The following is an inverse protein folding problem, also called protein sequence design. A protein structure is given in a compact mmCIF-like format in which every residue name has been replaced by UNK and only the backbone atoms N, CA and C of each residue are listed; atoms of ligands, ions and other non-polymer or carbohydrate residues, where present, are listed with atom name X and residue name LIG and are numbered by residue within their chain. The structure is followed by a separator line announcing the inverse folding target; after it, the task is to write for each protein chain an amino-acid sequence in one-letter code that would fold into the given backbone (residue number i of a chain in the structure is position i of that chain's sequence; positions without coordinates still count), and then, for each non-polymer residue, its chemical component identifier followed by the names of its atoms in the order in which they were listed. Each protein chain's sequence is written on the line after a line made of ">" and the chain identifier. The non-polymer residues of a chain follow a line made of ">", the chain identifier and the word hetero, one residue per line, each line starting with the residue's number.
data_IF_867594565817
#
_entry.id   IF_867594565817
#
_cell.length_a   1.000
_cell.length_b   1.000
_cell.length_c   1.000
_cell.angle_alpha   90.00
_cell.angle_beta   90.00
_cell.angle_gamma   90.00
#
_symmetry.space_group_name_H-M   'P 1'
#
loop_
_entity.id
_entity.type
_entity.pdbx_description
1 polymer ?
#
# COMPACT_ATOMS: atom_id res chain seq x y z
N UNK A 1 23.87 42.56 43.10
CA UNK A 1 23.78 41.43 43.28
C UNK A 1 22.33 40.59 43.73
N UNK A 2 21.54 41.13 42.54
CA UNK A 2 20.12 40.33 43.57
C UNK A 2 19.16 40.14 41.60
N UNK A 3 19.99 39.34 40.31
CA UNK A 3 19.40 38.94 39.47
C UNK A 3 19.89 38.09 38.46
N UNK A 4 20.33 36.66 39.55
CA UNK A 4 20.85 35.71 38.78
C UNK A 4 19.85 34.48 39.40
N UNK A 5 19.11 34.57 40.11
CA UNK A 5 18.35 33.28 40.90
C UNK A 5 17.01 32.89 40.23
N UNK A 6 16.49 34.01 38.71
CA UNK A 6 15.40 33.59 38.19
C UNK A 6 15.44 32.73 37.01
N UNK A 7 16.60 32.90 36.54
CA UNK A 7 16.58 32.08 35.11
C UNK A 7 16.81 30.52 35.36
N UNK A 8 16.94 29.96 36.53
CA UNK A 8 17.87 28.56 36.87
C UNK A 8 15.63 27.96 37.14
N UNK A 9 14.85 28.39 37.74
CA UNK A 9 13.51 27.53 37.66
C UNK A 9 13.12 27.58 36.04
N UNK A 10 13.41 28.21 35.24
CA UNK A 10 12.53 27.88 33.66
C UNK A 10 12.91 26.96 33.25
N UNK A 11 14.06 26.39 33.39
CA UNK A 11 14.93 25.19 32.30
C UNK A 11 14.04 24.21 33.01
N UNK A 12 13.68 23.64 33.77
CA UNK A 12 13.47 22.26 34.23
C UNK A 12 12.24 21.95 33.79
N UNK A 13 10.98 22.97 33.49
CA UNK A 13 9.92 22.51 33.21
C UNK A 13 9.48 21.87 31.93
N UNK A 14 10.32 21.52 30.74
CA UNK A 14 9.72 21.42 29.51
C UNK A 14 10.09 19.83 29.17
N UNK A 15 10.69 19.21 30.44
CA UNK A 15 10.68 17.80 30.50
C UNK A 15 9.59 16.67 30.61
N UNK A 16 8.28 17.68 30.05
CA UNK A 16 6.95 16.40 29.76
C UNK A 16 6.69 16.08 28.96
N UNK A 17 6.87 14.44 29.40
CA UNK A 17 5.90 13.43 28.69
C UNK A 17 5.75 13.15 26.52
N UNK A 18 7.35 13.02 26.41
CA UNK A 18 7.25 11.88 25.37
C UNK A 18 6.63 10.86 25.91
N UNK A 19 5.49 10.69 26.29
CA UNK A 19 4.75 9.17 25.96
C UNK A 19 5.35 8.72 24.92
N UNK A 20 6.20 7.58 25.08
CA UNK A 20 6.74 6.78 24.54
C UNK A 20 5.26 5.92 23.73
N UNK A 21 5.11 6.28 22.38
CA UNK A 21 4.15 5.41 21.39
C UNK A 21 3.68 3.66 22.04
N UNK A 22 2.24 3.84 22.29
CA UNK A 22 2.09 2.46 23.20
C UNK A 22 2.64 1.75 21.89
N UNK A 23 2.94 0.62 22.95
CA UNK A 23 3.82 -0.48 21.95
C UNK A 23 2.81 -1.27 20.59
N UNK A 24 2.90 -1.40 19.57
CA UNK A 24 1.76 -1.94 18.35
C UNK A 24 1.94 -2.84 18.85
N UNK A 25 0.49 -3.31 19.10
CA UNK A 25 0.74 -4.78 19.99
C UNK A 25 0.93 -5.81 18.63
N UNK A 26 1.76 -6.69 19.37
CA UNK A 26 2.44 -8.06 18.20
C UNK A 26 1.63 -8.59 17.83
N UNK A 27 1.50 -9.12 16.84
CA UNK A 27 0.22 -10.15 16.29
C UNK A 27 0.13 -11.33 17.19
N UNK A 28 -0.79 -11.84 16.63
CA UNK A 28 -1.15 -13.52 17.50
C UNK A 28 -0.16 -14.56 17.02
N UNK A 29 0.35 -15.51 17.41
CA UNK A 29 1.26 -16.26 17.04
C UNK A 29 0.49 -17.00 16.22
N UNK A 30 0.88 -17.48 14.99
CA UNK A 30 0.07 -18.08 13.85
C UNK A 30 -1.05 -17.26 12.74
N UNK A 31 -0.70 -15.95 13.27
CA UNK A 31 -1.22 -15.19 12.25
C UNK A 31 -1.30 -15.05 10.87
N UNK A 32 -0.10 -15.65 10.35
CA UNK A 32 0.32 -16.39 9.03
C UNK A 32 0.82 -17.43 8.91
N UNK A 33 -0.01 -18.31 9.49
CA UNK A 33 -0.30 -19.90 9.25
C UNK A 33 -1.14 -20.54 8.68
N UNK A 34 -0.78 -21.16 7.62
CA UNK A 34 -2.03 -21.50 6.74
C UNK A 34 -3.05 -22.65 7.96
N UNK A 35 -4.47 -22.54 7.74
CA UNK A 35 -5.34 -23.31 8.36
C UNK A 35 -5.92 -23.98 7.87
N UNK A 36 -6.19 -25.11 7.90
CA UNK A 36 -6.74 -26.50 7.44
C UNK A 36 -8.32 -26.15 7.63
N UNK A 37 -8.89 -26.86 7.15
CA UNK A 37 -10.57 -26.85 6.77
C UNK A 37 -11.16 -25.37 7.13
N UNK A 38 -10.43 -24.10 6.69
CA UNK A 38 -11.52 -23.14 6.28
C UNK A 38 -11.50 -22.55 4.48
N UNK A 39 -12.41 -21.85 4.08
CA UNK A 39 -12.42 -21.00 3.04
C UNK A 39 -11.03 -20.82 2.78
N UNK A 40 -10.99 -20.71 1.49
CA UNK A 40 -9.46 -20.45 1.07
C UNK A 40 -9.39 -19.26 -0.20
N UNK A 41 -9.29 -17.66 -0.66
CA UNK A 41 -9.27 -17.15 -1.85
C UNK A 41 -8.35 -17.52 -2.49
N UNK A 42 -8.93 -16.50 -3.94
CA UNK A 42 -8.02 -17.41 -5.04
C UNK A 42 -6.94 -16.19 -5.46
N UNK A 43 -5.76 -16.67 -5.57
CA UNK A 43 -4.84 -15.16 -6.66
C UNK A 43 -4.55 -16.15 -8.03
N UNK A 44 -4.64 -15.02 -8.83
CA UNK A 44 -4.27 -14.82 -10.12
C UNK A 44 -3.30 -14.14 -11.06
N UNK A 45 -2.78 -14.53 -11.63
CA UNK A 45 -1.84 -13.52 -12.47
C UNK A 45 -2.74 -12.79 -13.95
N UNK A 46 -3.16 -11.67 -13.33
CA UNK A 46 -3.31 -11.06 -14.59
C UNK A 46 -2.73 -9.91 -15.28
N UNK A 47 -2.66 -9.63 -17.01
CA UNK A 47 -2.00 -8.79 -17.72
C UNK A 47 -3.17 -8.00 -18.54
N UNK A 48 -2.24 -6.83 -17.99
CA UNK A 48 -3.11 -5.45 -18.37
C UNK A 48 -2.40 -4.35 -19.52
N UNK A 49 -3.08 -4.07 -20.50
CA UNK A 49 -2.22 -2.91 -21.64
C UNK A 49 -2.19 -1.55 -20.37
N UNK A 50 -0.72 -1.33 -20.53
CA UNK A 50 -0.22 0.09 -19.52
C UNK A 50 0.05 0.73 -21.38
N UNK A 51 -0.97 1.54 -21.18
CA UNK A 51 -0.49 2.84 -22.21
C UNK A 51 0.62 3.72 -22.08
N UNK A 52 0.57 3.98 -20.52
CA UNK A 52 1.59 4.72 -19.43
C UNK A 52 3.02 4.19 -20.07
N UNK A 53 3.18 2.89 -20.31
CA UNK A 53 4.14 2.39 -20.54
C UNK A 53 4.64 1.70 -22.03
N UNK A 54 3.51 1.94 -22.55
CA UNK A 54 3.49 1.44 -24.12
C UNK A 54 3.81 -0.38 -23.67
N UNK A 55 3.31 -1.09 -23.14
CA UNK A 55 3.39 -2.31 -23.01
C UNK A 55 2.46 -3.35 -22.50
N UNK A 56 2.31 -4.53 -22.59
CA UNK A 56 1.65 -5.14 -21.26
C UNK A 56 1.96 -5.58 -20.10
N UNK A 57 1.61 -4.93 -18.75
CA UNK A 57 2.16 -5.00 -17.67
C UNK A 57 1.40 -6.53 -16.46
N UNK A 58 1.66 -6.54 -15.65
CA UNK A 58 1.62 -7.78 -14.72
C UNK A 58 0.78 -7.46 -13.21
N UNK A 59 -0.29 -7.93 -12.97
CA UNK A 59 -0.23 -7.73 -11.42
C UNK A 59 -1.07 -9.24 -10.78
N UNK A 60 -0.54 -9.63 -9.72
CA UNK A 60 -1.40 -10.50 -8.95
C UNK A 60 -3.00 -9.63 -8.48
N UNK A 61 -4.08 -10.68 -8.54
CA UNK A 61 -5.11 -10.41 -7.95
C UNK A 61 -6.10 -11.45 -6.81
N UNK A 62 -5.99 -11.33 -5.98
CA UNK A 62 -6.66 -11.76 -4.75
C UNK A 62 -8.39 -11.90 -4.86
N UNK A 63 -8.56 -12.32 -5.07
CA UNK A 63 -10.22 -12.63 -4.50
C UNK A 63 -10.81 -13.43 -3.39
N UNK A 64 -11.48 -12.71 -2.90
CA UNK A 64 -11.88 -13.39 -1.32
C UNK A 64 -12.47 -14.66 -1.19
N UNK A 65 -12.24 -15.78 -0.54
CA UNK A 65 -13.77 -16.99 -0.31
C UNK A 65 -14.99 -16.98 -0.62
N UNK A 66 -15.54 -17.09 -0.84
CA UNK A 66 -16.84 -16.89 -2.00
C UNK A 66 -17.05 -16.06 -2.75
N UNK A 67 -15.96 -15.53 -3.41
CA UNK A 67 -15.94 -14.46 -4.58
C UNK A 67 -17.18 -14.75 -5.24
N UNK A 68 -17.97 -13.87 -5.95
CA UNK A 68 -19.34 -14.02 -6.49
C UNK A 68 -19.01 -12.63 -7.39
N UNK A 69 -19.60 -12.79 -8.79
CA UNK A 69 -19.44 -11.83 -9.94
C UNK A 69 -20.64 -10.97 -9.81
N UNK A 70 -21.56 -11.11 -8.68
CA UNK A 70 -22.94 -10.78 -8.28
C UNK A 70 -22.88 -10.04 -7.25
N UNK A 71 -21.67 -10.29 -6.39
CA UNK A 71 -21.11 -9.12 -5.16
C UNK A 71 -20.19 -7.68 -5.98
N UNK A 72 -20.39 -6.59 -5.25
CA UNK A 72 -19.33 -5.62 -5.13
C UNK A 72 -18.46 -6.03 -4.13
N UNK A 73 -17.09 -5.86 -3.77
CA UNK A 73 -16.22 -5.54 -2.87
C UNK A 73 -15.37 -4.26 -3.20
N UNK A 74 -15.04 -3.71 -2.12
CA UNK A 74 -13.78 -3.09 -1.82
C UNK A 74 -12.71 -3.75 -2.36
N UNK A 75 -11.59 -2.28 -2.94
CA UNK A 75 -10.31 -2.79 -3.30
C UNK A 75 -9.09 -2.12 -2.70
N UNK A 76 -8.07 -3.09 -2.13
CA UNK A 76 -6.39 -2.41 -2.04
C UNK A 76 -5.63 -2.62 -2.93
N UNK A 77 -5.10 -1.84 -3.46
CA UNK A 77 -3.64 -1.55 -4.43
C UNK A 77 -2.36 -1.95 -3.02
N UNK A 78 -1.71 -3.05 -3.30
CA UNK A 78 -0.27 -3.05 -1.95
C UNK A 78 0.82 -3.27 -2.93
N UNK A 79 1.42 -2.47 -2.78
CA UNK A 79 2.78 -2.40 -3.49
C UNK A 79 3.72 -2.58 -2.96
N UNK A 80 4.94 -3.40 -3.91
CA UNK A 80 6.20 -4.18 -3.17
C UNK A 80 7.10 -2.97 -2.90
N UNK A 81 8.29 -3.56 -2.28
CA UNK A 81 9.42 -3.01 -2.09
C UNK A 81 10.33 -2.55 -3.28
N UNK A 82 11.56 -1.66 -3.16
CA UNK A 82 12.47 -1.59 -4.28
C UNK A 82 13.13 -2.58 -5.19
N UNK A 83 13.29 -3.37 -4.47
CA UNK A 83 14.00 -5.25 -4.55
C UNK A 83 13.04 -6.01 -4.99
N UNK A 84 11.86 -5.40 -5.35
CA UNK A 84 10.23 -6.42 -5.79
C UNK A 84 9.88 -6.13 -6.77
N UNK A 85 8.96 -6.81 -6.87
CA UNK A 85 7.49 -6.91 -8.12
C UNK A 85 6.77 -7.63 -7.48
N UNK A 86 5.59 -7.66 -8.35
CA UNK A 86 4.41 -8.10 -8.38
C UNK A 86 4.39 -9.23 -7.49
N UNK A 87 5.02 -10.10 -7.70
CA UNK A 87 5.27 -11.49 -6.61
C UNK A 87 6.02 -11.33 -5.03
N UNK A 88 6.42 -9.79 -4.80
CA UNK A 88 6.95 -10.10 -3.60
C UNK A 88 6.55 -10.13 -1.99
N UNK A 89 5.18 -9.33 -2.40
CA UNK A 89 4.02 -9.90 -1.21
C UNK A 89 3.56 -11.60 -1.10
N UNK A 90 3.45 -11.60 -2.36
CA UNK A 90 3.21 -13.47 -2.15
C UNK A 90 4.12 -13.96 -1.91
N UNK A 91 5.43 -13.84 -1.85
CA UNK A 91 6.61 -14.74 -1.83
C UNK A 91 6.88 -14.93 -0.81
N UNK A 92 6.96 -13.79 0.33
CA UNK A 92 7.46 -13.21 1.39
C UNK A 92 6.36 -12.67 2.33
N UNK A 93 5.58 -12.14 1.98
CA UNK A 93 4.29 -11.58 2.82
C UNK A 93 3.12 -12.78 2.92
N UNK A 94 3.24 -13.78 2.11
CA UNK A 94 1.87 -14.33 2.27
C UNK A 94 0.53 -13.74 2.70
N UNK A 95 0.06 -12.44 1.76
CA UNK A 95 -1.42 -11.92 2.20
C UNK A 95 -2.13 -12.52 2.13
N UNK A 96 -2.42 -13.97 1.28
CA UNK A 96 -3.84 -14.64 1.13
C UNK A 96 -3.85 -15.62 2.01
N UNK A 97 -2.83 -16.20 3.25
CA UNK A 97 -2.98 -16.84 3.95
C UNK A 97 -3.35 -16.15 5.00
N UNK A 98 -2.85 -14.74 5.36
CA UNK A 98 -3.23 -13.92 6.73
C UNK A 98 -4.92 -13.26 6.04
N UNK A 99 -5.15 -13.00 5.10
CA UNK A 99 -6.38 -12.25 4.26
C UNK A 99 -7.59 -14.00 4.96
N UNK A 100 -7.42 -14.81 4.72
CA UNK A 100 -7.98 -16.33 4.29
C UNK A 100 -8.16 -16.24 6.59
N UNK A 101 -7.02 -15.99 6.66
CA UNK A 101 -6.94 -16.30 8.31
C UNK A 101 -8.39 -15.72 9.29
N UNK A 102 -8.17 -14.19 8.55
CA UNK A 102 -8.90 -13.24 8.98
C UNK A 102 -10.46 -13.35 8.72
N UNK A 103 -10.28 -13.35 7.93
CA UNK A 103 -11.98 -14.11 7.24
C UNK A 103 -12.92 -14.78 7.74
N UNK A 104 -11.95 -16.12 7.82
CA UNK A 104 -12.55 -17.33 8.71
C UNK A 104 -12.88 -16.59 9.99
N UNK A 105 -12.09 -15.92 10.57
CA UNK A 105 -12.09 -15.18 12.04
C UNK A 105 -13.46 -14.27 11.94
N UNK A 106 -13.99 -13.75 10.77
CA UNK A 106 -14.83 -12.79 10.92
C UNK A 106 -14.26 -11.24 11.03
N UNK A 107 -12.93 -11.00 11.33
CA UNK A 107 -12.18 -9.54 11.60
C UNK A 107 -11.73 -8.56 10.63
N UNK A 108 -12.33 -9.17 8.91
CA UNK A 108 -12.21 -8.18 7.81
C UNK A 108 -13.62 -8.53 6.91
N UNK A 109 -14.01 -7.38 6.57
CA UNK A 109 -14.54 -7.73 4.89
C UNK A 109 -13.93 -8.18 4.22
N UNK A 110 -14.77 -9.00 3.28
CA UNK A 110 -14.18 -9.58 2.16
C UNK A 110 -13.95 -7.90 1.04
N UNK A 111 -12.58 -8.35 0.78
CA UNK A 111 -12.14 -7.80 -0.32
C UNK A 111 -11.06 -8.09 -1.64
N UNK A 112 -10.98 -7.20 -2.70
CA UNK A 112 -10.23 -7.72 -3.61
C UNK A 112 -8.97 -7.05 -3.51
N UNK A 113 -7.50 -7.93 -3.71
CA UNK A 113 -6.31 -7.03 -3.34
C UNK A 113 -5.81 -7.45 -4.32
N UNK A 114 -5.10 -6.45 -4.93
CA UNK A 114 -4.30 -6.28 -6.33
C UNK A 114 -2.65 -5.81 -5.95
N UNK A 115 -1.53 -6.86 -6.51
CA UNK A 115 -0.73 -6.69 -6.29
C UNK A 115 0.31 -6.37 -7.60
N UNK A 116 0.47 -5.08 -8.13
CA UNK A 116 1.30 -4.53 -9.34
C UNK A 116 2.83 -4.71 -9.07
N UNK A 117 2.85 -4.76 -10.35
CA UNK A 117 4.58 -4.33 -10.51
C UNK A 117 4.69 -2.53 -10.05
N UNK A 118 4.97 -2.32 -9.13
CA UNK A 118 5.15 -0.78 -8.77
C UNK A 118 6.28 0.05 -9.52
N UNK A 119 6.77 -0.50 -10.67
CA UNK A 119 8.11 0.12 -11.73
C UNK A 119 7.48 0.12 -12.84
N UNK A 120 7.07 1.28 -13.50
CA UNK A 120 6.30 1.31 -14.65
C UNK A 120 6.92 2.14 -15.66
N UNK A 121 7.59 0.78 -16.23
CA UNK A 121 8.90 0.54 -17.30
C UNK A 121 8.92 -0.45 -18.00
N UNK A 122 9.61 -0.14 -19.27
CA UNK A 122 9.30 -1.65 -20.31
C UNK A 122 10.26 -2.85 -19.58
N UNK A 123 11.48 -2.46 -18.82
CA UNK A 123 12.39 -3.54 -18.40
C UNK A 123 12.00 -3.21 -16.46
N UNK A 124 10.67 -3.96 -16.02
CA UNK A 124 10.51 -3.72 -14.96
C UNK A 124 10.77 -4.68 -14.09
N UNK A 125 11.71 -5.66 -13.99
CA UNK A 125 12.48 -6.61 -13.14
C UNK A 125 13.38 -5.79 -12.14
N UNK A 126 13.37 -6.36 -11.35
CA UNK A 126 14.44 -5.77 -10.35
C UNK A 126 15.56 -6.46 -10.42
N UNK A 127 16.44 -6.27 -11.75
CA UNK A 127 17.70 -7.22 -11.90
C UNK A 127 18.83 -6.21 -12.33
N UNK A 128 20.03 -6.54 -12.31
CA UNK A 128 21.15 -5.42 -12.59
C UNK A 128 20.95 -4.22 -11.34
N UNK A 129 21.30 -3.68 -11.82
CA UNK A 129 21.27 -2.39 -11.14
C UNK A 129 20.19 -1.37 -10.58
N UNK A 130 19.31 -1.72 -9.49
CA UNK A 130 17.71 -1.41 -9.09
C UNK A 130 17.78 -0.03 -9.16
N UNK A 131 18.74 0.48 -8.79
CA UNK A 131 18.77 1.46 -7.94
C UNK A 131 19.06 2.68 -9.45
N UNK A 132 19.47 2.52 -10.42
CA UNK A 132 19.47 2.93 -11.69
C UNK A 132 18.59 3.96 -12.16
N UNK A 133 19.03 5.00 -12.49
CA UNK A 133 18.10 6.82 -12.64
C UNK A 133 16.27 6.03 -12.78
N UNK A 134 16.71 5.64 -14.10
CA UNK A 134 15.48 4.80 -15.25
C UNK A 134 14.88 4.17 -14.38
N UNK A 135 15.22 2.92 -13.63
CA UNK A 135 14.56 2.30 -12.68
C UNK A 135 13.96 2.55 -11.48
N UNK A 136 14.45 3.69 -11.26
CA UNK A 136 14.01 4.78 -9.69
C UNK A 136 12.60 5.58 -10.48
N UNK A 137 13.24 6.10 -11.49
CA UNK A 137 11.79 6.93 -12.50
C UNK A 137 10.81 6.24 -12.35
N UNK A 138 10.85 4.64 -12.83
CA UNK A 138 9.65 3.93 -13.17
C UNK A 138 8.69 3.99 -11.75
N UNK A 139 9.12 4.23 -10.68
CA UNK A 139 8.32 3.96 -9.34
C UNK A 139 7.13 5.89 -9.07
N UNK A 140 7.82 6.71 -9.90
CA UNK A 140 7.46 7.77 -9.92
C UNK A 140 5.73 7.81 -10.94
N UNK A 141 6.43 6.84 -12.32
CA UNK A 141 6.15 7.10 -13.01
C UNK A 141 4.44 6.12 -13.25
N UNK A 142 4.33 4.99 -12.39
CA UNK A 142 3.99 4.32 -11.99
C UNK A 142 2.50 4.87 -11.48
N UNK A 143 2.38 5.97 -10.71
CA UNK A 143 1.07 7.15 -10.66
C UNK A 143 0.22 7.28 -11.60
N UNK A 144 1.16 7.59 -12.80
CA UNK A 144 0.25 7.01 -14.24
C UNK A 144 -0.53 5.86 -14.73
N UNK A 145 0.37 5.10 -14.47
CA UNK A 145 -0.02 3.86 -14.86
C UNK A 145 -0.89 3.31 -13.87
N UNK A 146 -0.53 3.40 -12.45
CA UNK A 146 -1.94 3.07 -11.61
C UNK A 146 -3.54 3.86 -12.05
N UNK A 147 -2.91 5.19 -12.17
CA UNK A 147 -4.37 5.89 -11.91
C UNK A 147 -5.28 5.37 -13.69
N UNK A 148 -4.29 5.43 -14.54
CA UNK A 148 -4.79 5.78 -15.95
C UNK A 148 -5.45 4.02 -16.56
N UNK A 149 -4.56 3.83 -16.31
CA UNK A 149 -4.33 1.90 -16.48
C UNK A 149 -4.92 0.94 -16.01
N UNK A 150 -4.25 0.80 -14.54
CA UNK A 150 -4.61 -0.38 -13.73
C UNK A 150 -6.05 -0.82 -13.46
N UNK A 151 -6.20 0.80 -12.67
CA UNK A 151 -7.16 1.20 -11.89
C UNK A 151 -8.58 1.25 -12.34
N UNK A 152 -8.59 1.45 -14.16
CA UNK A 152 -9.70 1.41 -14.85
C UNK A 152 -10.00 -0.36 -15.18
N UNK A 153 -8.51 -1.08 -15.50
CA UNK A 153 -8.94 -2.38 -16.21
C UNK A 153 -9.59 -3.18 -14.58
N UNK A 154 -8.80 -3.02 -13.50
CA UNK A 154 -9.51 -3.77 -12.56
C UNK A 154 -10.93 -3.65 -12.23
N UNK A 155 -11.14 -2.10 -12.28
CA UNK A 155 -13.03 -2.20 -12.53
C UNK A 155 -13.96 -2.27 -13.53
N UNK A 156 -12.88 -2.82 -14.54
CA UNK A 156 -13.60 -3.20 -15.93
C UNK A 156 -13.90 -4.81 -15.65
N UNK A 157 -12.61 -5.72 -14.75
CA UNK A 157 -12.78 -7.04 -15.26
C UNK A 157 -13.43 -7.66 -13.59
N UNK A 158 -13.05 -6.66 -12.69
CA UNK A 158 -14.48 -7.56 -11.44
C UNK A 158 -15.28 -6.52 -10.75
N UNK A 159 -15.96 -7.30 -9.81
CA UNK A 159 -17.23 -6.32 -9.24
C UNK A 159 -16.21 -5.25 -8.10
N UNK A 160 -15.66 -4.61 -8.81
CA UNK A 160 -15.60 -3.58 -7.45
C UNK A 160 -16.24 -2.41 -7.05
N UNK A 161 -15.97 -1.89 -6.25
CA UNK A 161 -16.84 -0.89 -5.76
C UNK A 161 -15.94 0.43 -5.71
N UNK A 162 -16.68 1.62 -7.15
CA UNK A 162 -16.06 2.32 -7.37
C UNK A 162 -15.58 3.75 -6.62
N UNK A 163 -15.72 4.16 -5.37
CA UNK A 163 -16.33 4.97 -4.50
C UNK A 163 -14.24 4.92 -4.16
N UNK A 164 -14.26 6.42 -3.67
CA UNK A 164 -12.41 6.50 -2.81
C UNK A 164 -12.76 5.90 -1.30
N UNK A 165 -14.08 6.12 -1.08
CA UNK A 165 -14.34 5.11 0.49
C UNK A 165 -14.05 3.32 0.54
N UNK A 166 -14.30 2.90 -0.74
CA UNK A 166 -14.08 1.77 -0.91
C UNK A 166 -12.50 1.40 -1.65
N UNK A 167 -11.63 2.46 -1.79
CA UNK A 167 -10.71 1.75 -2.41
C UNK A 167 -9.21 2.54 -1.77
N UNK A 168 -8.73 1.81 -1.12
CA UNK A 168 -7.09 1.82 -0.37
C UNK A 168 -5.61 1.20 -1.50
N UNK A 169 -5.08 2.05 -0.70
CA UNK A 169 -3.73 1.79 -1.08
C UNK A 169 -2.46 1.81 -0.08
N UNK A 170 -2.08 0.83 0.03
CA UNK A 170 -0.51 0.66 0.71
C UNK A 170 0.44 -0.03 0.12
N UNK A 171 1.77 0.32 0.67
CA UNK A 171 2.71 -0.39 0.18
C UNK A 171 3.80 -0.37 1.24
N UNK A 172 5.20 -1.24 1.18
CA UNK A 172 6.32 -1.06 1.74
C UNK A 172 7.34 -0.83 0.97
N UNK A 173 8.41 -0.01 1.56
CA UNK A 173 9.70 0.55 1.65
C UNK A 173 9.26 1.84 0.49
N UNK A 174 10.23 1.55 -0.63
CA UNK A 174 9.46 2.27 -2.07
C UNK A 174 7.93 2.42 -2.09
N UNK A 175 7.63 0.97 -2.18
CA UNK A 175 6.16 1.29 -2.19
C UNK A 175 4.93 1.60 -1.39
N UNK A 176 5.35 2.09 0.00
CA UNK A 176 5.13 2.70 1.40
C UNK A 176 5.12 4.56 0.43
N UNK A 177 6.04 4.92 0.20
CA UNK A 177 6.53 6.16 -0.51
C UNK A 177 5.90 6.54 -1.56
N UNK A 178 5.40 5.53 -2.11
CA UNK A 178 4.60 5.66 -3.45
C UNK A 178 3.56 5.73 -2.92
N UNK A 179 2.90 4.83 -1.89
CA UNK A 179 1.41 4.86 -1.20
C UNK A 179 1.26 6.50 -0.57
N UNK A 180 1.83 6.89 0.11
CA UNK A 180 1.63 8.34 0.69
C UNK A 180 1.57 9.07 -0.14
N UNK A 181 2.77 9.31 -1.39
CA UNK A 181 3.00 10.07 -2.92
C UNK A 181 1.02 10.46 -3.34
N UNK A 182 0.98 9.08 -3.93
CA UNK A 182 -0.47 8.96 -4.92
C UNK A 182 -1.37 9.02 -3.93
N UNK A 183 -1.82 8.17 -3.29
CA UNK A 183 -2.61 8.31 -1.90
C UNK A 183 -2.95 9.69 -1.65
N UNK A 184 -2.14 10.26 -0.75
CA UNK A 184 -2.45 11.55 -0.39
C UNK A 184 -2.71 12.81 -1.36
N UNK A 185 -2.26 12.66 -2.79
CA UNK A 185 -2.12 13.77 -4.01
C UNK A 185 -2.99 13.36 -4.88
N UNK A 186 -3.89 12.20 -4.65
CA UNK A 186 -5.31 11.79 -4.87
C UNK A 186 -6.34 11.70 -4.16
N UNK A 187 -6.75 12.30 -3.37
CA UNK A 187 -7.60 12.28 -1.90
C UNK A 187 -9.38 11.73 -2.67
N UNK A 188 -9.33 12.30 -3.83
CA UNK A 188 -10.66 11.93 -4.80
C UNK A 188 -10.83 10.43 -4.84
N UNK A 189 -9.37 9.79 -5.39
CA UNK A 189 -9.25 8.71 -5.26
C UNK A 189 -9.65 7.26 -4.14
N UNK A 190 -8.44 8.29 -3.23
CA UNK A 190 -8.25 6.97 -2.10
C UNK A 190 -8.53 7.65 -1.08
N UNK A 191 -9.56 7.14 0.09
CA UNK A 191 -10.03 7.13 1.52
C UNK A 191 -9.07 6.35 2.35
N UNK A 192 -8.17 5.62 1.94
CA UNK A 192 -7.28 4.94 3.09
C UNK A 192 -6.27 4.86 2.29
N UNK A 193 -4.82 4.80 2.96
CA UNK A 193 -3.62 5.00 2.46
C UNK A 193 -2.85 4.49 3.58
N UNK A 194 -1.76 3.61 3.51
CA UNK A 194 -0.91 2.71 4.43
C UNK A 194 0.54 3.02 4.08
N UNK A 195 1.40 2.85 4.49
CA UNK A 195 2.79 2.87 4.49
C UNK A 195 3.36 2.23 5.57
N UNK A 196 4.38 1.33 4.76
CA UNK A 196 4.91 -0.29 5.90
C UNK A 196 6.83 0.59 5.70
N UNK A 197 7.05 0.85 6.64
CA UNK A 197 8.64 1.18 6.86
C UNK A 197 9.05 2.07 5.56
N UNK A 198 8.01 3.03 5.43
CA UNK A 198 7.97 3.85 4.04
C UNK A 198 9.79 4.23 3.54
N UNK A 199 9.79 4.84 2.56
CA UNK A 199 10.86 5.06 1.75
C UNK A 199 10.90 6.65 1.92
N UNK A 200 11.83 7.32 2.79
CA UNK A 200 11.64 8.81 2.84
C UNK A 200 11.73 9.71 2.04
N UNK A 201 10.70 9.67 1.16
CA UNK A 201 10.42 10.55 -0.05
C UNK A 201 8.93 10.71 -0.42
N UNK A 202 8.62 10.72 0.86
CA UNK A 202 7.00 11.65 0.60
C UNK A 202 7.74 13.44 0.48
N UNK A 203 6.25 13.54 -0.66
CA UNK A 203 6.34 15.10 -0.72
C UNK A 203 5.97 15.35 0.21
N UNK A 204 6.12 17.35 0.16
CA UNK A 204 6.09 18.13 1.31
C UNK A 204 4.74 18.26 1.19
N UNK A 205 3.28 18.15 2.47
CA UNK A 205 1.98 18.43 2.45
C UNK A 205 1.58 19.56 1.53
N UNK A 206 2.61 20.60 1.41
CA UNK A 206 1.82 21.49 0.41
C UNK A 206 1.75 20.83 -1.46
N UNK A 207 2.40 20.36 -1.32
CA UNK A 207 2.74 19.35 -2.88
C UNK A 207 1.44 18.43 -3.31
N UNK A 208 0.89 17.82 -1.57
CA UNK A 208 0.32 16.52 -1.50
C UNK A 208 -0.82 17.34 -1.65
N UNK A 209 -1.50 18.07 -0.54
CA UNK A 209 -3.17 18.72 -0.33
C UNK A 209 -2.40 20.09 -0.30
N UNK A 210 -2.86 20.80 -1.60
CA UNK A 210 -2.84 21.95 -1.91
C UNK A 210 -3.48 22.73 -1.39
N UNK A 211 -4.62 22.06 -1.17
CA UNK A 211 -5.85 23.17 -0.53
C UNK A 211 -6.23 22.30 0.68
N UNK A 212 -5.76 22.38 1.72
CA UNK A 212 -6.31 21.79 2.86
C UNK A 212 -7.46 22.07 3.28
N UNK A 213 -8.88 21.70 3.50
CA UNK A 213 -9.75 22.01 4.07
C UNK A 213 -9.77 22.22 5.40
#
# INVERSE_FOLDING_TARGET
>A
MKNIAIILVCALAYCFGVQAQSSIPHSQAGFDVEKTGIAQGKIETVAYNSKTVGTKRKALVYTPPGFSKSKKYPVLYLLHGIGGDELEWFNNGKPQVILDNLYAEGKLTPMIVVLPNGRAIKDDRATGNIMAPDKVEGFAIFEKDLLNDLIPFIEKTYPVIKNRESRAIAGLSMGGGQSLNFGLGNLDKFAWVGGFSSAPNTKAPEVLVPNPV
#
